data_IF_491159139890
#
_entry.id   IF_491159139890
#
_cell.length_a   1.000
_cell.length_b   1.000
_cell.length_c   1.000
_cell.angle_alpha   90.00
_cell.angle_beta   90.00
_cell.angle_gamma   90.00
#
_symmetry.space_group_name_H-M   'P 1'
#
loop_
_entity.id
_entity.type
_entity.pdbx_description
1 polymer ?
#
# COMPACT_ATOMS: atom_id res chain seq x y z
N UNK A 1 -15.17 -44.35 14.26
CA UNK A 1 -14.67 -42.96 14.29
C UNK A 1 -14.17 -42.49 15.54
N UNK A 2 -12.84 -41.90 15.73
CA UNK A 2 -12.81 -40.90 17.11
C UNK A 2 -13.40 -39.71 16.16
N UNK A 3 -14.12 -38.95 16.67
CA UNK A 3 -14.45 -37.43 16.37
C UNK A 3 -13.45 -36.36 16.66
N UNK A 4 -13.04 -35.77 15.78
CA UNK A 4 -11.51 -34.78 15.79
C UNK A 4 -12.49 -33.82 16.52
N UNK A 5 -12.10 -33.01 18.07
CA UNK A 5 -12.86 -32.40 18.10
C UNK A 5 -11.61 -31.18 18.26
N UNK A 6 -12.14 -29.92 17.17
CA UNK A 6 -11.77 -28.83 17.29
C UNK A 6 -11.69 -27.81 18.09
N UNK A 7 -10.92 -27.45 19.16
CA UNK A 7 -10.64 -26.60 19.55
C UNK A 7 -10.62 -25.22 19.34
N UNK A 8 -11.80 -24.35 18.91
CA UNK A 8 -12.04 -23.16 18.37
C UNK A 8 -10.61 -22.08 19.43
N UNK A 9 -10.28 -22.24 20.52
CA UNK A 9 -9.77 -20.70 21.25
C UNK A 9 -8.44 -22.11 21.71
N UNK A 10 -7.37 -20.80 21.24
CA UNK A 10 -6.08 -21.73 21.92
C UNK A 10 -5.78 -21.74 23.11
N UNK A 11 -5.89 -20.98 23.62
CA UNK A 11 -5.97 -20.36 24.84
C UNK A 11 -6.38 -19.01 25.39
N UNK A 12 -6.77 -18.83 26.80
CA UNK A 12 -7.74 -17.61 27.15
C UNK A 12 -6.29 -17.01 27.07
N UNK A 13 -4.82 -17.02 26.97
CA UNK A 13 -4.37 -15.54 27.16
C UNK A 13 -3.98 -15.36 25.56
N UNK A 14 -3.48 -16.23 24.93
CA UNK A 14 -3.39 -16.10 23.30
C UNK A 14 -4.67 -15.60 22.76
N UNK A 15 -5.93 -16.45 22.67
CA UNK A 15 -6.62 -15.57 22.07
C UNK A 15 -7.23 -14.01 22.60
N UNK A 16 -7.11 -13.75 23.76
CA UNK A 16 -7.08 -12.25 24.78
C UNK A 16 -6.25 -11.28 23.66
N UNK A 17 -5.36 -11.74 24.28
CA UNK A 17 -4.08 -10.67 23.67
C UNK A 17 -4.07 -10.42 22.24
N UNK A 18 -3.80 -11.26 21.45
CA UNK A 18 -3.85 -11.59 19.72
C UNK A 18 -4.68 -11.95 19.01
N UNK A 19 -5.71 -11.88 18.81
CA UNK A 19 -7.12 -12.41 18.53
C UNK A 19 -8.09 -10.88 19.12
N UNK A 20 -8.43 -10.52 20.38
CA UNK A 20 -9.01 -9.40 20.81
C UNK A 20 -8.41 -8.35 20.67
N UNK A 21 -7.59 -8.55 21.10
CA UNK A 21 -6.49 -7.08 21.71
C UNK A 21 -6.16 -6.63 20.02
N UNK A 22 -5.80 -7.52 19.33
CA UNK A 22 -5.83 -6.70 17.62
C UNK A 22 -6.78 -6.41 17.09
N UNK A 23 -8.09 -6.69 17.50
CA UNK A 23 -9.44 -5.98 17.12
C UNK A 23 -9.65 -5.06 17.83
N UNK A 24 -9.61 -4.68 18.88
CA UNK A 24 -9.69 -3.49 19.79
C UNK A 24 -8.41 -2.62 19.35
N UNK A 25 -7.49 -2.83 19.21
CA UNK A 25 -6.17 -2.23 18.87
C UNK A 25 -6.74 -1.40 17.05
N UNK A 26 -7.23 -1.87 16.51
CA UNK A 26 -8.16 -1.39 14.83
C UNK A 26 -9.31 -0.74 15.19
N UNK A 27 -10.02 -0.79 16.43
CA UNK A 27 -11.16 0.31 16.60
C UNK A 27 -10.43 1.46 17.12
N UNK A 28 -9.55 0.92 17.83
CA UNK A 28 -8.87 2.75 18.70
C UNK A 28 -8.08 3.44 17.45
N UNK A 29 -7.48 2.33 16.17
CA UNK A 29 -7.03 3.17 15.88
C UNK A 29 -7.90 4.11 14.80
N UNK A 30 -8.77 3.47 14.24
CA UNK A 30 -10.61 3.62 13.50
C UNK A 30 -10.75 5.50 14.27
N UNK A 31 -10.99 5.37 15.99
CA UNK A 31 -11.60 6.05 16.60
C UNK A 31 -10.36 7.50 16.48
N UNK A 32 -9.16 7.06 16.57
CA UNK A 32 -8.02 8.27 16.50
C UNK A 32 -8.32 8.95 15.41
N UNK A 33 -8.21 8.73 14.50
CA UNK A 33 -8.93 8.87 12.86
C UNK A 33 -9.65 9.89 12.70
N UNK A 34 -11.00 9.25 13.19
CA UNK A 34 -12.11 10.08 13.91
C UNK A 34 -11.49 11.42 14.69
N UNK A 35 -11.26 11.20 15.74
CA UNK A 35 -10.90 12.55 16.38
C UNK A 35 -9.91 13.26 16.14
N UNK A 36 -8.97 13.06 15.56
CA UNK A 36 -7.72 13.95 14.40
C UNK A 36 -9.01 15.07 13.19
N UNK A 37 -9.36 13.97 12.89
CA UNK A 37 -10.43 14.67 11.82
C UNK A 37 -11.42 15.46 12.19
N UNK A 38 -11.96 15.19 13.58
CA UNK A 38 -12.97 16.71 14.05
C UNK A 38 -12.18 18.07 13.85
N UNK A 39 -10.51 18.42 14.31
CA UNK A 39 -10.00 19.27 13.90
C UNK A 39 -9.89 20.37 12.76
N UNK A 40 -10.45 19.38 11.67
CA UNK A 40 -10.01 19.67 10.19
C UNK A 40 -11.41 20.31 9.28
N UNK A 41 -11.42 21.26 8.63
CA UNK A 41 -12.67 21.95 8.25
C UNK A 41 -12.89 20.68 6.81
N UNK A 42 -11.45 20.32 5.95
CA UNK A 42 -11.64 19.49 5.13
C UNK A 42 -10.71 17.99 5.56
N UNK A 43 -11.20 17.35 6.07
CA UNK A 43 -9.91 16.28 6.78
C UNK A 43 -9.39 15.46 5.51
N UNK A 44 -9.66 15.26 4.21
CA UNK A 44 -9.00 14.90 3.22
C UNK A 44 -7.63 15.74 2.64
N UNK A 45 -8.04 17.24 2.45
CA UNK A 45 -6.80 17.81 1.48
C UNK A 45 -6.27 18.57 3.24
N UNK A 46 -7.00 18.92 4.58
CA UNK A 46 -6.26 19.83 5.19
C UNK A 46 -5.10 19.45 6.15
N UNK A 47 -3.92 20.11 5.99
CA UNK A 47 -2.45 19.88 6.50
C UNK A 47 -2.73 19.55 7.99
N UNK A 48 -2.33 18.61 8.52
CA UNK A 48 -2.47 18.62 10.19
C UNK A 48 -0.79 18.94 10.70
N UNK A 49 0.24 18.91 9.58
CA UNK A 49 1.58 19.61 9.82
C UNK A 49 1.93 19.79 8.24
N UNK A 50 2.75 20.71 8.39
CA UNK A 50 3.17 21.38 6.86
C UNK A 50 4.97 21.53 7.15
N UNK A 51 6.15 20.82 6.55
CA UNK A 51 6.90 20.29 6.63
C UNK A 51 8.02 21.48 5.10
N UNK A 52 8.99 22.49 5.41
CA UNK A 52 9.31 22.89 4.33
C UNK A 52 10.85 22.37 4.11
N UNK A 53 10.93 21.35 2.54
CA UNK A 53 11.97 20.87 2.14
C UNK A 53 12.70 21.18 0.65
N UNK A 54 13.94 22.08 1.03
CA UNK A 54 14.02 22.47 -0.09
C UNK A 54 13.25 23.65 -0.80
N UNK A 55 12.85 24.07 -0.07
CA UNK A 55 11.79 25.25 -0.99
C UNK A 55 10.48 25.06 -1.00
N UNK A 56 10.12 23.25 -0.93
CA UNK A 56 8.97 23.16 -1.51
C UNK A 56 7.93 22.77 0.07
N UNK A 57 6.78 23.18 -0.07
CA UNK A 57 5.54 22.98 1.04
C UNK A 57 5.21 21.60 1.05
N UNK A 58 5.82 20.73 2.24
CA UNK A 58 5.06 19.46 1.97
C UNK A 58 3.72 19.08 3.40
N UNK A 59 2.43 19.13 2.89
CA UNK A 59 1.69 19.15 3.37
C UNK A 59 1.53 17.72 3.96
N UNK A 60 1.39 17.28 5.62
CA UNK A 60 1.23 15.54 5.92
C UNK A 60 -0.42 16.02 6.10
N UNK A 61 -1.09 15.56 5.44
CA UNK A 61 -2.54 15.03 5.40
C UNK A 61 -2.97 13.89 6.42
N UNK A 62 -3.76 13.99 7.05
CA UNK A 62 -4.87 12.82 7.79
C UNK A 62 -4.47 11.58 6.61
N UNK A 63 -5.15 12.21 5.58
CA UNK A 63 -4.49 10.36 3.95
C UNK A 63 -3.64 10.22 4.11
N UNK A 64 -2.22 11.28 4.38
CA UNK A 64 -1.05 10.39 4.09
C UNK A 64 -1.01 9.81 5.20
N UNK A 65 -0.83 10.06 6.06
CA UNK A 65 -0.42 9.86 7.39
C UNK A 65 -1.22 7.86 7.80
N UNK A 66 -2.52 8.21 7.53
CA UNK A 66 -3.85 7.05 7.20
C UNK A 66 -3.11 5.87 6.13
N UNK A 67 -2.77 6.55 5.37
CA UNK A 67 -2.32 5.31 3.96
C UNK A 67 -1.05 4.80 4.81
N UNK A 68 0.37 5.57 5.15
CA UNK A 68 1.65 5.16 5.39
C UNK A 68 1.16 4.44 6.53
N UNK A 69 0.35 4.65 7.75
CA UNK A 69 0.58 3.83 9.20
C UNK A 69 -0.21 2.68 8.82
N UNK A 70 -1.14 2.86 7.99
CA UNK A 70 -1.85 1.26 7.17
C UNK A 70 -0.60 0.33 6.72
N UNK A 71 -0.35 0.87 5.68
CA UNK A 71 0.98 0.33 5.01
C UNK A 71 2.22 -0.36 5.62
N UNK A 72 2.36 0.68 6.79
CA UNK A 72 3.82 -0.38 7.71
C UNK A 72 3.35 -1.05 8.92
N UNK A 73 1.81 -0.75 9.32
CA UNK A 73 1.56 -1.28 10.57
C UNK A 73 0.91 -2.25 10.53
N UNK A 74 -0.19 -2.51 9.35
CA UNK A 74 -1.14 -3.03 9.36
C UNK A 74 -0.69 -4.19 7.84
N UNK A 75 -0.34 -3.51 6.73
CA UNK A 75 0.11 -4.48 5.74
C UNK A 75 1.40 -4.94 5.84
N UNK A 76 2.52 -4.06 6.25
CA UNK A 76 3.90 -4.27 6.52
C UNK A 76 4.28 -5.92 7.09
N UNK A 77 3.81 -6.58 7.68
CA UNK A 77 3.97 -8.35 8.10
C UNK A 77 3.52 -8.82 7.07
N UNK A 78 2.76 -8.58 6.28
CA UNK A 78 2.58 -9.49 4.94
C UNK A 78 3.50 -8.93 3.90
N UNK A 79 3.91 -7.32 3.97
CA UNK A 79 4.58 -7.67 2.88
C UNK A 79 6.42 -8.36 3.61
N UNK A 80 6.59 -7.87 5.12
CA UNK A 80 7.59 -8.86 5.33
C UNK A 80 8.18 -10.28 5.33
N UNK A 81 6.93 -10.70 5.54
CA UNK A 81 6.62 -12.51 5.46
C UNK A 81 7.13 -12.42 4.03
N UNK A 82 6.88 -11.83 3.00
CA UNK A 82 6.92 -12.26 1.53
C UNK A 82 8.43 -11.53 1.18
N UNK A 83 8.98 -10.73 1.51
CA UNK A 83 10.34 -10.20 1.75
C UNK A 83 11.04 -11.09 1.99
N UNK A 84 11.11 -11.91 2.94
CA UNK A 84 11.41 -12.66 3.93
C UNK A 84 11.68 -14.10 3.73
N UNK A 85 11.16 -14.61 2.72
CA UNK A 85 11.14 -16.09 2.03
C UNK A 85 11.40 -15.79 0.72
N UNK A 86 11.79 -14.46 0.01
CA UNK A 86 12.03 -14.01 -1.53
C UNK A 86 13.27 -13.51 -1.57
N UNK A 87 13.34 -12.16 -1.27
CA UNK A 87 14.43 -10.89 -1.83
C UNK A 87 15.41 -10.98 -0.48
N UNK A 88 14.98 -11.43 0.55
CA UNK A 88 16.18 -11.70 1.88
C UNK A 88 16.83 -13.32 1.87
N UNK A 89 15.80 -13.89 1.26
CA UNK A 89 16.19 -15.67 1.59
C UNK A 89 17.38 -16.07 0.55
N UNK A 90 18.74 -15.94 1.24
CA UNK A 90 20.46 -16.31 0.18
C UNK A 90 19.70 -17.41 -0.42
N UNK A 91 19.30 -18.26 -0.07
CA UNK A 91 19.10 -19.84 -0.94
C UNK A 91 17.73 -20.11 -2.07
N UNK A 92 17.21 -18.79 -1.93
CA UNK A 92 16.59 -18.56 -3.54
C UNK A 92 17.33 -17.51 -4.25
N UNK A 93 18.33 -16.79 -3.72
CA UNK A 93 19.30 -15.84 -5.03
C UNK A 93 19.98 -16.71 -5.30
N UNK A 94 20.43 -18.38 -4.61
CA UNK A 94 21.00 -18.96 -5.32
C UNK A 94 20.62 -19.77 -6.75
N UNK A 95 18.95 -19.86 -6.23
CA UNK A 95 18.01 -20.91 -7.25
C UNK A 95 17.92 -19.84 -8.24
N UNK A 96 17.23 -18.98 -8.21
CA UNK A 96 16.11 -18.29 -8.90
C UNK A 96 16.65 -16.07 -8.89
N UNK A 97 18.07 -16.39 -8.81
CA UNK A 97 19.02 -15.19 -9.05
C UNK A 97 18.36 -14.18 -10.15
N UNK A 98 18.17 -14.75 -11.28
CA UNK A 98 17.86 -13.96 -12.86
C UNK A 98 16.36 -13.52 -12.55
N UNK A 99 15.30 -14.38 -12.12
CA UNK A 99 13.89 -13.74 -11.33
C UNK A 99 13.50 -12.70 -10.99
N UNK A 100 14.42 -13.19 -9.61
CA UNK A 100 14.99 -11.89 -8.06
C UNK A 100 15.12 -10.27 -9.13
N UNK A 101 16.26 -10.55 -9.56
CA UNK A 101 16.97 -9.40 -10.37
C UNK A 101 15.84 -8.90 -11.35
N UNK A 102 15.19 -9.81 -12.13
CA UNK A 102 14.10 -9.04 -12.95
C UNK A 102 13.15 -8.95 -12.21
N UNK A 103 12.51 -9.11 -10.95
CA UNK A 103 11.40 -8.65 -10.06
C UNK A 103 11.64 -6.92 -9.92
N UNK A 104 13.26 -6.47 -9.93
CA UNK A 104 13.78 -5.01 -9.23
C UNK A 104 13.29 -4.03 -10.71
N UNK A 105 12.34 -4.81 -11.47
CA UNK A 105 12.25 -3.72 -12.70
C UNK A 105 10.68 -3.86 -12.57
N UNK A 106 9.78 -4.28 -11.74
CA UNK A 106 8.69 -4.21 -12.01
C UNK A 106 8.17 -2.84 -10.77
N UNK A 107 9.37 -2.51 -9.89
CA UNK A 107 9.46 -1.09 -8.76
C UNK A 107 9.29 0.11 -10.19
N UNK A 108 9.84 -0.10 -10.75
CA UNK A 108 10.13 1.29 -12.26
C UNK A 108 8.70 1.33 -13.03
N UNK A 109 7.59 0.53 -12.45
CA UNK A 109 6.42 0.35 -13.47
C UNK A 109 5.75 1.56 -12.82
N UNK A 110 5.29 1.82 -11.50
CA UNK A 110 4.63 3.13 -10.98
C UNK A 110 5.24 4.24 -11.31
N UNK A 111 6.74 4.42 -10.83
CA UNK A 111 7.19 5.59 -11.13
C UNK A 111 7.21 6.12 -13.09
N UNK A 112 7.72 5.22 -13.49
CA UNK A 112 7.35 4.96 -15.04
C UNK A 112 6.22 5.84 -15.48
N UNK A 113 5.01 5.13 -15.23
CA UNK A 113 3.87 5.39 -15.45
C UNK A 113 3.21 7.11 -14.83
N UNK A 114 3.36 7.14 -13.61
CA UNK A 114 3.50 8.29 -13.55
C UNK A 114 4.26 9.99 -14.07
N UNK A 115 5.24 9.44 -14.22
CA UNK A 115 6.61 10.22 -14.83
C UNK A 115 6.18 10.63 -16.31
N UNK A 116 6.01 9.49 -17.04
CA UNK A 116 5.11 9.80 -18.35
C UNK A 116 5.01 10.88 -19.35
N UNK A 117 4.11 11.58 -18.84
CA UNK A 117 3.08 12.03 -19.10
C UNK A 117 3.96 13.15 -19.00
N UNK A 118 4.78 13.49 -18.00
CA UNK A 118 5.70 14.44 -18.06
C UNK A 118 6.81 15.19 -18.49
N UNK A 119 7.49 13.90 -19.14
CA UNK A 119 8.51 13.60 -20.05
C UNK A 119 8.18 13.94 -21.49
N UNK A 120 6.95 13.51 -21.69
CA UNK A 120 6.48 13.76 -23.29
C UNK A 120 6.38 14.94 -22.91
N UNK A 121 5.52 15.64 -21.97
CA UNK A 121 4.87 17.11 -22.65
C UNK A 121 6.43 18.03 -22.46
N UNK A 122 7.07 17.55 -21.69
CA UNK A 122 8.98 18.52 -21.92
C UNK A 122 9.54 18.17 -23.26
N UNK A 123 9.12 17.10 -23.61
CA UNK A 123 10.02 16.86 -25.34
C UNK A 123 9.41 17.72 -26.41
N UNK A 124 7.79 17.47 -25.97
CA UNK A 124 7.04 18.05 -26.98
C UNK A 124 7.03 19.72 -26.85
N UNK A 125 7.19 20.18 -25.56
CA UNK A 125 7.77 21.85 -25.58
C UNK A 125 8.91 21.93 -26.59
N UNK A 126 10.00 21.30 -26.26
CA UNK A 126 11.35 21.90 -27.37
C UNK A 126 11.05 21.97 -28.57
N UNK A 127 9.52 21.18 -29.69
CA UNK A 127 9.39 21.47 -30.90
C UNK A 127 8.15 22.55 -30.79
N UNK A 128 7.77 23.00 -29.69
CA UNK A 128 6.41 24.07 -29.66
C UNK A 128 5.16 23.29 -29.82
N UNK A 129 5.45 22.13 -29.61
CA UNK A 129 4.07 21.84 -29.02
C UNK A 129 4.02 21.75 -27.49
N UNK A 130 2.24 21.92 -27.17
CA UNK A 130 2.21 22.37 -25.43
C UNK A 130 0.81 21.28 -24.84
N UNK A 131 0.83 20.93 -24.20
CA UNK A 131 -0.31 19.68 -23.47
C UNK A 131 -1.26 20.46 -22.52
N UNK A 132 -2.22 20.11 -22.08
CA UNK A 132 -2.99 20.68 -21.20
C UNK A 132 -2.67 20.28 -19.58
N UNK A 133 -2.40 21.23 -19.06
CA UNK A 133 -1.90 20.54 -17.08
C UNK A 133 -3.03 19.38 -16.92
N UNK A 134 -4.20 19.41 -16.99
CA UNK A 134 -5.04 18.31 -16.46
C UNK A 134 -4.33 17.16 -16.77
N UNK A 135 -4.19 16.90 -18.55
CA UNK A 135 -3.81 15.61 -19.05
C UNK A 135 -1.94 15.14 -17.91
N UNK A 136 -1.48 15.76 -17.58
CA UNK A 136 -0.21 15.46 -17.14
C UNK A 136 -0.49 14.25 -15.50
N UNK A 137 -1.69 14.55 -15.08
CA UNK A 137 -1.98 13.33 -14.31
C UNK A 137 -2.58 12.30 -14.53
N UNK A 138 -2.82 12.13 -16.15
CA UNK A 138 -3.25 10.50 -16.46
C UNK A 138 -2.60 9.51 -16.28
N UNK A 139 -1.31 9.36 -15.71
CA UNK A 139 -0.46 8.50 -15.72
C UNK A 139 -1.04 8.26 -13.98
N UNK A 140 -0.92 9.06 -13.14
CA UNK A 140 -1.03 8.31 -12.10
C UNK A 140 -2.63 7.87 -12.26
N UNK A 141 -3.95 8.63 -13.05
CA UNK A 141 -5.40 8.02 -12.87
C UNK A 141 -4.93 6.66 -13.41
N UNK A 142 -4.55 6.50 -15.03
CA UNK A 142 -4.19 4.81 -15.00
C UNK A 142 -3.52 3.69 -14.45
N UNK A 143 -2.37 4.07 -13.82
CA UNK A 143 -1.37 3.26 -13.00
C UNK A 143 -2.41 3.25 -11.41
N UNK A 144 -2.96 4.06 -10.89
CA UNK A 144 -3.65 3.62 -9.51
C UNK A 144 -4.94 3.03 -9.89
N UNK A 145 -5.43 3.41 -10.92
CA UNK A 145 -6.97 2.49 -10.90
C UNK A 145 -6.34 1.21 -11.62
N UNK A 146 -5.57 0.98 -12.13
CA UNK A 146 -5.28 -0.38 -12.90
C UNK A 146 -5.06 -1.40 -11.34
N UNK A 147 -3.93 -0.46 -10.34
CA UNK A 147 -3.01 -1.22 -9.29
C UNK A 147 -5.00 -1.56 -8.15
N UNK A 148 -5.14 -0.65 -8.27
CA UNK A 148 -6.39 -1.21 -7.42
C UNK A 148 -7.40 -1.99 -7.79
N UNK A 149 -7.40 -2.20 -9.10
CA UNK A 149 -7.88 -3.60 -10.02
C UNK A 149 -7.69 -4.69 -9.75
N UNK A 150 -6.36 -4.72 -9.97
CA UNK A 150 -5.46 -5.60 -9.43
C UNK A 150 -5.06 -5.59 -7.99
N UNK A 151 -5.31 -5.22 -7.35
CA UNK A 151 -5.17 -5.63 -5.62
C UNK A 151 -6.03 -5.86 -5.22
N UNK A 152 -7.43 -5.67 -5.23
CA UNK A 152 -8.73 -6.02 -5.43
C UNK A 152 -8.85 -7.70 -6.06
N UNK A 153 -8.29 -8.15 -7.12
CA UNK A 153 -8.65 -9.38 -7.77
C UNK A 153 -7.27 -9.83 -7.00
N UNK A 154 -6.35 -9.32 -6.56
CA UNK A 154 -5.42 -10.11 -6.05
C UNK A 154 -6.07 -10.95 -4.52
N UNK A 155 -6.49 -9.49 -3.75
CA UNK A 155 -6.84 -10.03 -1.98
C UNK A 155 -7.55 -11.00 -2.15
N UNK A 156 -8.97 -11.00 -3.12
CA UNK A 156 -10.07 -11.67 -3.61
C UNK A 156 -9.59 -13.27 -3.63
N UNK A 157 -8.36 -13.21 -4.36
CA UNK A 157 -7.74 -14.61 -5.03
C UNK A 157 -7.37 -15.30 -3.46
N UNK A 158 -6.44 -14.48 -2.48
CA UNK A 158 -5.88 -15.35 -1.42
C UNK A 158 -7.01 -15.73 -0.41
N UNK A 159 -7.56 -15.01 -0.30
CA UNK A 159 -8.97 -14.91 0.81
C UNK A 159 -9.91 -15.75 0.06
N UNK A 160 -10.41 -16.21 -1.11
CA UNK A 160 -11.58 -17.04 -1.39
C UNK A 160 -10.79 -18.16 -2.29
N UNK A 161 -9.71 -18.14 -2.34
CA UNK A 161 -8.98 -19.19 -3.31
C UNK A 161 -9.32 -20.86 -3.07
N UNK A 162 -10.50 -20.72 -1.52
CA UNK A 162 -11.14 -21.89 -1.50
C UNK A 162 -12.43 -22.62 -2.27
N UNK A 163 -12.85 -21.29 -3.23
CA UNK A 163 -14.09 -21.55 -3.70
C UNK A 163 -13.59 -21.57 -5.40
N UNK A 164 -12.64 -21.99 -5.60
CA UNK A 164 -12.19 -22.49 -6.44
C UNK A 164 -11.56 -24.44 -6.41
N UNK A 165 -12.92 -24.72 -6.68
CA UNK A 165 -13.37 -26.15 -6.94
C UNK A 165 -13.43 -26.13 -7.77
#
# INVERSE_FOLDING_TARGET
MRGVAFHWIADRRTDLTWYVGSALAGWFYVALILLLGRGLADPLNDPLWTFSLFGAELPITLTVLVFWSWAFLLDGPHLWATLGRTLLDPDEWQIRRREIRRSFWFFALGPLAVLSPYFLAAGAGLVGLSFPAGSLAIGYYVFFTFFKLWAYYHVVRQHWGFFRL
#
